data_IF_825414421798
#
_entry.id   IF_825414421798
#
_cell.length_a   1.000
_cell.length_b   1.000
_cell.length_c   1.000
_cell.angle_alpha   90.00
_cell.angle_beta   90.00
_cell.angle_gamma   90.00
#
_symmetry.space_group_name_H-M   'P 1'
#
loop_
_entity.id
_entity.type
_entity.pdbx_description
1 polymer ?
#
# COMPACT_ATOMS: atom_id res chain seq x y z
N UNK A 1 -15.88 -36.15 26.64
CA UNK A 1 -16.28 -35.66 25.51
C UNK A 1 -15.36 -35.33 24.33
N UNK A 2 -15.46 -36.14 23.52
CA UNK A 2 -13.86 -36.71 22.51
C UNK A 2 -13.85 -35.79 21.21
N UNK A 3 -12.98 -34.54 20.51
CA UNK A 3 -13.44 -34.15 19.44
C UNK A 3 -12.59 -35.07 18.94
N UNK A 4 -12.96 -35.03 17.49
CA UNK A 4 -12.66 -35.56 16.64
C UNK A 4 -11.62 -34.81 15.28
N UNK A 5 -10.46 -35.95 14.56
CA UNK A 5 -9.61 -34.81 14.18
C UNK A 5 -10.34 -34.12 12.73
N UNK A 6 -9.87 -33.28 12.47
CA UNK A 6 -10.34 -32.78 10.91
C UNK A 6 -9.29 -33.48 9.61
N UNK A 7 -9.86 -33.61 8.80
CA UNK A 7 -9.50 -34.62 7.93
C UNK A 7 -8.05 -34.20 7.04
N UNK A 8 -6.73 -35.21 6.63
CA UNK A 8 -6.07 -35.28 5.86
C UNK A 8 -6.80 -35.74 4.83
N UNK A 9 -6.11 -34.38 3.63
CA UNK A 9 -6.45 -34.05 2.34
C UNK A 9 -5.36 -35.75 1.35
N UNK A 10 -5.83 -36.38 0.86
CA UNK A 10 -5.61 -37.55 0.48
C UNK A 10 -4.76 -36.65 -1.30
N UNK A 11 -3.24 -36.71 -1.38
CA UNK A 11 -2.77 -36.78 -2.64
C UNK A 11 -3.19 -38.46 -3.25
N UNK A 12 -3.97 -38.55 -4.44
CA UNK A 12 -4.22 -39.68 -5.00
C UNK A 12 -4.62 -39.69 -6.46
N UNK A 13 -3.64 -39.84 -7.38
CA UNK A 13 -3.53 -40.32 -8.42
C UNK A 13 -2.15 -39.96 -9.52
N UNK A 14 -0.81 -40.84 -9.32
CA UNK A 14 -0.99 -42.19 -10.30
C UNK A 14 0.04 -41.70 -11.76
N UNK A 15 1.23 -41.90 -11.54
CA UNK A 15 2.29 -41.96 -12.73
C UNK A 15 2.18 -42.77 -13.79
N UNK A 16 1.77 -42.20 -15.50
CA UNK A 16 2.11 -43.31 -16.29
C UNK A 16 3.15 -42.43 -16.69
N UNK A 17 4.20 -43.39 -17.56
CA UNK A 17 5.19 -42.74 -18.50
C UNK A 17 4.85 -42.85 -19.54
N UNK A 18 5.39 -40.92 -20.16
CA UNK A 18 5.80 -40.87 -21.12
C UNK A 18 5.62 -40.96 -22.42
N UNK A 19 4.80 -39.67 -23.49
CA UNK A 19 4.87 -40.56 -24.73
C UNK A 19 5.43 -38.40 -25.40
N UNK A 20 6.42 -38.34 -26.57
CA UNK A 20 6.98 -37.92 -26.95
C UNK A 20 6.48 -36.43 -27.47
N UNK A 21 7.55 -35.45 -27.51
CA UNK A 21 7.65 -34.21 -27.81
C UNK A 21 6.12 -33.33 -28.43
N UNK A 22 5.81 -32.39 -27.85
CA UNK A 22 5.36 -31.42 -28.41
C UNK A 22 5.91 -30.14 -28.03
N UNK A 23 6.41 -29.37 -28.44
CA UNK A 23 7.29 -28.15 -28.43
C UNK A 23 6.57 -27.44 -27.49
N UNK A 24 5.87 -27.82 -26.57
CA UNK A 24 4.46 -26.62 -25.68
C UNK A 24 5.22 -25.41 -25.65
N UNK A 25 4.97 -23.92 -26.19
CA UNK A 25 4.87 -22.65 -26.34
C UNK A 25 4.50 -22.92 -24.72
N UNK A 26 5.19 -23.06 -23.57
CA UNK A 26 4.59 -22.45 -22.00
C UNK A 26 5.00 -20.71 -22.16
N UNK A 27 3.19 -20.98 -22.43
CA UNK A 27 3.08 -19.43 -22.01
C UNK A 27 3.37 -19.53 -20.44
N UNK A 28 4.37 -18.75 -20.33
CA UNK A 28 4.62 -18.22 -18.99
C UNK A 28 4.27 -17.08 -18.30
N UNK A 29 2.76 -17.61 -17.41
CA UNK A 29 1.59 -16.71 -17.30
C UNK A 29 2.62 -15.66 -16.04
N UNK A 30 2.83 -14.83 -16.15
CA UNK A 30 4.35 -13.95 -15.71
C UNK A 30 3.12 -13.42 -14.73
N UNK A 31 2.89 -14.01 -13.52
CA UNK A 31 2.37 -13.19 -12.65
C UNK A 31 2.57 -11.65 -12.36
N UNK A 32 1.38 -10.97 -12.81
CA UNK A 32 1.95 -9.49 -12.41
C UNK A 32 1.66 -9.24 -10.96
N UNK A 33 2.35 -9.23 -9.92
CA UNK A 33 2.63 -9.20 -9.03
C UNK A 33 3.45 -8.01 -8.55
N UNK A 34 3.47 -7.47 -7.07
CA UNK A 34 4.62 -6.52 -6.87
C UNK A 34 5.75 -7.39 -6.25
N UNK A 35 6.97 -7.08 -6.58
CA UNK A 35 7.97 -7.24 -6.65
C UNK A 35 8.34 -7.15 -4.92
N UNK A 36 7.84 -7.33 -4.07
CA UNK A 36 7.59 -7.53 -2.34
C UNK A 36 8.89 -8.06 -1.58
N UNK A 37 9.20 -7.54 -0.81
CA UNK A 37 10.07 -8.90 -0.34
C UNK A 37 9.75 -9.16 1.48
N UNK A 38 10.07 -10.40 1.85
CA UNK A 38 8.90 -10.66 3.17
C UNK A 38 9.07 -9.58 4.12
N UNK A 39 10.18 -8.63 4.04
CA UNK A 39 10.58 -7.66 5.16
C UNK A 39 9.60 -6.46 4.76
N UNK A 40 9.12 -6.42 3.23
CA UNK A 40 8.28 -5.35 2.57
C UNK A 40 6.82 -5.57 2.97
N UNK A 41 6.49 -7.32 2.75
CA UNK A 41 5.34 -7.78 3.72
C UNK A 41 4.98 -7.89 4.74
N UNK A 42 6.43 -7.69 5.66
CA UNK A 42 5.67 -8.05 7.03
C UNK A 42 5.59 -6.47 7.58
N UNK A 43 6.58 -5.65 7.01
CA UNK A 43 6.25 -3.38 7.03
C UNK A 43 4.82 -3.48 6.95
N UNK A 44 4.39 -4.07 5.75
CA UNK A 44 2.82 -3.65 5.06
C UNK A 44 1.78 -4.48 6.43
N UNK A 45 2.00 -5.25 6.37
CA UNK A 45 0.96 -6.33 7.18
C UNK A 45 0.91 -5.90 8.38
N UNK A 46 1.75 -5.58 9.57
CA UNK A 46 2.10 -5.31 10.89
C UNK A 46 1.87 -3.08 10.86
N UNK A 47 2.20 -2.53 9.84
CA UNK A 47 2.77 -1.16 10.07
C UNK A 47 1.74 -0.26 9.45
N UNK A 48 1.60 -0.66 7.73
CA UNK A 48 0.90 -0.14 6.77
C UNK A 48 -0.80 -0.35 7.51
N UNK A 49 -0.90 -1.25 7.46
CA UNK A 49 -2.31 -1.66 8.01
C UNK A 49 -2.72 -0.95 9.17
N UNK A 50 -2.05 -1.32 10.23
CA UNK A 50 -2.50 -0.60 11.48
C UNK A 50 -2.46 0.56 11.28
N UNK A 51 -1.19 2.10 10.75
CA UNK A 51 -1.31 3.15 10.19
C UNK A 51 -3.23 3.39 9.57
N UNK A 52 -3.33 2.70 8.81
CA UNK A 52 -5.14 3.18 7.95
C UNK A 52 -5.75 2.52 9.16
N UNK A 53 -5.82 1.20 10.04
CA UNK A 53 -6.71 1.07 10.91
C UNK A 53 -6.95 2.48 12.22
N UNK A 54 -5.77 2.62 12.28
CA UNK A 54 -5.64 3.71 13.47
C UNK A 54 -6.21 5.39 13.10
N UNK A 55 -6.14 5.44 11.42
CA UNK A 55 -6.73 6.89 10.68
C UNK A 55 -8.00 6.51 11.18
N UNK A 56 -8.80 5.38 10.55
CA UNK A 56 -10.16 5.13 10.19
C UNK A 56 -11.17 5.22 11.54
N UNK A 57 -10.17 4.66 13.07
CA UNK A 57 -10.74 4.78 14.36
C UNK A 57 -10.43 6.26 15.01
N UNK A 58 -9.20 7.34 14.53
CA UNK A 58 -8.95 7.94 15.20
C UNK A 58 -9.33 9.82 14.38
N UNK A 59 -9.14 9.35 12.84
CA UNK A 59 -9.34 11.00 12.27
C UNK A 59 -11.06 11.07 11.84
N UNK A 60 -11.64 10.16 12.25
CA UNK A 60 -13.26 10.72 12.19
C UNK A 60 -13.33 10.83 10.49
N UNK A 61 -13.14 10.00 9.73
CA UNK A 61 -13.13 10.08 8.18
C UNK A 61 -15.08 10.49 7.59
N UNK A 62 -15.07 11.23 7.19
CA UNK A 62 -16.28 11.39 5.99
C UNK A 62 -16.72 9.48 5.31
N UNK A 63 -18.04 9.47 5.37
CA UNK A 63 -18.55 8.38 4.59
C UNK A 63 -17.62 8.13 2.96
N UNK A 64 -17.30 9.14 1.94
CA UNK A 64 -16.70 8.92 0.83
C UNK A 64 -15.01 8.78 0.99
N UNK A 65 -14.52 9.31 2.57
CA UNK A 65 -12.91 8.80 3.13
C UNK A 65 -12.95 7.54 3.22
N UNK A 66 -14.03 6.80 4.15
CA UNK A 66 -13.83 5.95 4.34
C UNK A 66 -13.97 4.82 3.80
N UNK A 67 -15.02 4.87 2.62
CA UNK A 67 -15.11 3.75 1.54
C UNK A 67 -13.40 3.90 0.77
N UNK A 68 -12.75 5.11 0.50
CA UNK A 68 -11.50 4.87 -0.02
C UNK A 68 -10.24 4.19 0.94
N UNK A 69 -10.78 4.35 2.47
CA UNK A 69 -9.99 3.49 3.48
C UNK A 69 -9.83 2.22 3.34
N UNK A 70 -11.06 1.93 3.05
CA UNK A 70 -12.02 0.46 2.87
C UNK A 70 -11.15 -0.23 1.52
N UNK A 71 -10.80 -0.12 0.71
CA UNK A 71 -10.57 -0.32 -0.81
C UNK A 71 -8.97 -0.23 -0.48
N UNK A 72 -8.53 0.76 0.15
CA UNK A 72 -7.26 0.58 0.36
C UNK A 72 -6.59 -0.95 1.14
N UNK A 73 -7.16 -0.54 2.54
CA UNK A 73 -6.80 -1.68 3.43
C UNK A 73 -7.54 -3.19 2.40
N UNK A 74 -8.24 -3.22 1.49
CA UNK A 74 -8.64 -4.79 1.03
C UNK A 74 -7.25 -4.89 0.12
N UNK A 75 -7.05 -3.95 -0.65
CA UNK A 75 -5.87 -3.93 -1.63
C UNK A 75 -4.49 -4.22 -0.81
N UNK A 76 -4.43 -3.81 0.58
CA UNK A 76 -3.05 -4.04 1.00
C UNK A 76 -2.83 -5.49 1.66
N UNK A 77 -4.08 -5.96 2.33
CA UNK A 77 -4.28 -7.47 2.91
C UNK A 77 -4.26 -8.50 1.39
N UNK A 78 -4.43 -7.87 0.36
CA UNK A 78 -4.04 -8.98 -0.95
C UNK A 78 -2.73 -8.90 -1.02
N UNK A 79 -1.67 -8.15 -0.63
CA UNK A 79 -0.29 -7.98 -1.38
C UNK A 79 0.37 -9.15 -1.14
N UNK A 80 1.34 -9.82 -1.68
CA UNK A 80 1.97 -8.89 -3.15
C UNK A 80 0.91 -9.12 -4.74
N UNK A 81 0.08 -9.88 -4.37
CA UNK A 81 -1.31 -9.67 -5.65
C UNK A 81 -1.68 -8.45 -5.82
N UNK A 82 -1.76 -7.94 -6.77
CA UNK A 82 -2.34 -6.88 -7.41
C UNK A 82 -4.24 -6.65 -7.42
N UNK A 83 -4.76 -6.08 -6.85
CA UNK A 83 -6.25 -5.98 -6.66
C UNK A 83 -6.28 -5.01 -7.73
N UNK A 84 -7.34 -5.56 -8.49
CA UNK A 84 -8.03 -4.35 -9.91
C UNK A 84 -9.11 -3.90 -9.64
N UNK A 85 -9.00 -2.72 -10.47
CA UNK A 85 -9.73 -1.90 -10.36
C UNK A 85 -9.93 -0.70 -8.77
N UNK A 86 -8.52 -0.58 -8.15
CA UNK A 86 -8.72 -0.19 -6.96
C UNK A 86 -7.33 1.12 -7.35
N UNK A 87 -7.57 1.99 -6.90
CA UNK A 87 -6.63 3.18 -7.28
C UNK A 87 -6.90 4.06 -6.33
N UNK A 88 -6.29 4.23 -5.21
CA UNK A 88 -6.45 4.90 -3.93
C UNK A 88 -4.96 5.50 -3.29
N UNK A 89 -5.03 7.04 -2.91
CA UNK A 89 -3.71 7.86 -2.06
C UNK A 89 -4.97 8.08 -1.02
N UNK A 90 -4.02 7.70 0.26
CA UNK A 90 -4.09 8.62 1.31
C UNK A 90 -3.43 8.82 1.98
N UNK A 91 -3.33 9.90 3.14
CA UNK A 91 -2.25 10.25 4.08
C UNK A 91 -2.55 11.29 5.58
N UNK A 92 -1.91 11.67 5.93
CA UNK A 92 -2.06 12.91 6.80
C UNK A 92 -0.81 13.55 6.55
N UNK A 93 -1.32 15.13 6.79
CA UNK A 93 -0.50 16.23 6.85
C UNK A 93 -0.73 16.92 8.21
N UNK A 94 0.82 17.22 8.47
CA UNK A 94 0.36 18.55 9.35
C UNK A 94 1.43 19.40 9.26
N UNK A 95 0.66 20.43 9.90
CA UNK A 95 1.25 21.92 9.97
C UNK A 95 1.47 22.51 10.93
N UNK A 96 2.76 23.05 11.92
CA UNK A 96 3.11 23.63 12.50
C UNK A 96 4.02 24.76 12.50
N UNK A 97 3.61 25.68 13.21
CA UNK A 97 4.19 26.88 13.89
C UNK A 97 3.53 28.29 13.10
N UNK A 98 4.59 29.49 12.59
CA UNK A 98 3.77 31.43 12.37
C UNK A 98 4.85 31.28 10.67
N UNK A 99 4.02 32.60 10.80
CA UNK A 99 5.40 33.30 9.60
C UNK A 99 6.51 33.49 9.82
N UNK A 100 7.28 32.79 11.02
CA UNK A 100 8.72 33.08 11.46
C UNK A 100 9.27 31.54 10.76
N UNK A 101 8.65 30.73 12.07
CA UNK A 101 8.85 29.83 11.49
C UNK A 101 7.98 28.75 11.30
N UNK A 102 8.09 27.88 10.34
CA UNK A 102 6.79 26.63 10.15
C UNK A 102 7.19 25.45 9.30
N UNK A 103 6.96 24.40 9.90
CA UNK A 103 6.96 23.15 9.74
C UNK A 103 6.09 22.42 9.27
N UNK A 104 5.98 21.57 8.01
CA UNK A 104 5.05 20.51 7.08
C UNK A 104 5.72 19.58 7.43
N UNK A 105 4.74 18.47 7.78
CA UNK A 105 5.03 16.85 7.50
C UNK A 105 3.81 16.30 7.08
N UNK A 106 4.35 15.20 6.13
CA UNK A 106 3.21 14.20 5.43
C UNK A 106 3.42 12.79 5.40
N UNK A 107 2.48 11.99 5.58
CA UNK A 107 2.50 10.36 5.44
C UNK A 107 1.55 9.89 4.58
N UNK A 108 2.10 9.44 3.66
CA UNK A 108 1.53 8.95 2.48
C UNK A 108 1.63 7.56 2.31
N UNK A 109 0.58 7.08 1.32
CA UNK A 109 0.19 5.46 1.11
C UNK A 109 -0.90 5.39 -0.06
N UNK A 110 -0.28 5.10 -1.11
CA UNK A 110 -0.78 5.08 -2.82
C UNK A 110 -0.85 3.52 -3.12
N UNK A 111 -1.52 2.96 -3.63
CA UNK A 111 -1.84 1.73 -4.48
C UNK A 111 -2.68 1.90 -5.46
N UNK A 112 -2.44 0.85 -6.34
CA UNK A 112 -3.03 0.58 -7.78
C UNK A 112 -2.69 -0.16 -8.20
N UNK A 113 -3.24 -0.20 -9.44
CA UNK A 113 -2.57 -1.65 -10.25
C UNK A 113 -0.83 -1.56 -10.69
N UNK A 114 -0.78 -0.36 -10.95
CA UNK A 114 0.58 -0.40 -11.38
C UNK A 114 1.68 -0.34 -10.62
N UNK A 115 1.29 0.38 -9.21
CA UNK A 115 2.25 1.25 -7.93
C UNK A 115 1.89 0.89 -6.66
N UNK A 116 2.21 0.19 -6.14
CA UNK A 116 2.45 0.78 -4.36
C UNK A 116 3.28 1.66 -3.60
N UNK A 117 3.51 3.01 -3.26
CA UNK A 117 3.97 3.80 -2.17
C UNK A 117 3.42 3.85 -1.13
N UNK A 118 4.31 3.53 -0.09
CA UNK A 118 4.52 4.76 1.14
C UNK A 118 5.46 5.42 1.23
N UNK A 119 5.12 6.81 1.56
CA UNK A 119 5.99 7.56 1.70
C UNK A 119 5.75 8.36 2.84
N UNK A 120 7.21 9.04 3.28
CA UNK A 120 7.24 10.52 4.61
C UNK A 120 7.99 11.30 4.23
N UNK A 121 7.79 12.86 4.61
CA UNK A 121 8.98 13.49 4.65
C UNK A 121 8.01 14.81 5.16
N UNK A 122 8.73 15.84 4.72
CA UNK A 122 8.17 17.39 4.96
C UNK A 122 9.13 18.66 4.63
N UNK A 123 9.05 19.72 5.10
CA UNK A 123 9.69 20.72 5.01
C UNK A 123 10.13 21.79 6.25
N UNK A 124 10.89 22.40 5.89
CA UNK A 124 10.35 23.55 7.69
C UNK A 124 10.94 24.80 6.79
N UNK A 125 10.43 25.79 7.14
CA UNK A 125 10.77 27.42 7.04
C UNK A 125 10.84 27.99 7.85
N UNK A 126 11.40 28.70 7.99
CA UNK A 126 12.50 30.13 8.71
C UNK A 126 12.76 31.30 7.96
N UNK A 127 12.29 32.44 8.12
CA UNK A 127 12.08 33.26 7.41
C UNK A 127 13.17 34.15 7.37
N UNK A 128 14.25 33.81 8.09
CA UNK A 128 15.63 34.22 8.02
C UNK A 128 16.56 33.59 6.60
N UNK A 129 16.16 32.11 6.82
CA UNK A 129 17.41 30.70 5.72
C UNK A 129 16.19 30.62 4.45
N UNK A 130 14.97 30.96 4.67
CA UNK A 130 13.82 30.30 3.58
C UNK A 130 13.56 29.01 3.82
N UNK A 131 13.16 27.98 2.94
CA UNK A 131 12.76 26.93 2.85
C UNK A 131 13.28 25.54 2.74
N UNK A 132 13.87 24.68 3.20
CA UNK A 132 14.13 23.80 3.59
C UNK A 132 13.52 22.31 3.00
N UNK A 133 13.37 21.26 2.04
CA UNK A 133 12.75 20.35 2.03
C UNK A 133 13.49 18.77 2.17
N UNK A 134 12.75 18.05 3.07
CA UNK A 134 13.55 16.45 3.26
C UNK A 134 12.64 15.78 2.78
N UNK A 135 13.18 14.15 2.01
CA UNK A 135 12.52 13.40 2.10
C UNK A 135 12.42 12.12 3.69
N UNK A 136 11.45 11.98 3.57
CA UNK A 136 12.09 10.59 4.78
C UNK A 136 11.94 9.48 4.06
N UNK A 137 11.15 8.25 4.99
CA UNK A 137 10.93 6.61 4.87
C UNK A 137 10.18 6.91 3.34
N UNK A 138 10.91 5.99 2.25
CA UNK A 138 9.76 5.43 1.12
C UNK A 138 9.90 3.99 0.53
N UNK A 139 8.99 3.38 0.49
CA UNK A 139 8.83 2.32 0.21
C UNK A 139 8.29 2.20 -1.22
N UNK A 140 8.61 2.13 -2.47
CA UNK A 140 7.94 2.12 -4.01
C UNK A 140 8.22 0.71 -4.39
N UNK A 141 7.35 0.65 -5.03
CA UNK A 141 7.06 -0.85 -6.40
C UNK A 141 6.34 -0.36 -7.23
N UNK A 142 6.96 -1.06 -8.87
CA UNK A 142 5.65 -0.98 -9.26
C UNK A 142 5.72 -2.36 -9.98
N UNK A 143 4.94 -3.14 -10.31
CA UNK A 143 4.21 -4.22 -10.89
C UNK A 143 4.70 -4.64 -12.13
N UNK A 144 4.52 -5.62 -12.47
CA UNK A 144 5.10 -6.40 -14.03
C UNK A 144 6.26 -7.11 -13.33
N UNK A 145 6.33 -7.99 -15.25
CA UNK A 145 7.44 -8.70 -15.32
C UNK A 145 8.99 -7.69 -14.88
N UNK A 146 8.67 -7.13 -15.15
CA UNK A 146 10.38 -5.89 -15.00
C UNK A 146 9.82 -5.14 -14.15
N UNK A 147 9.09 -5.56 -12.81
CA UNK A 147 9.10 -4.54 -11.68
C UNK A 147 10.15 -3.94 -10.85
N UNK A 148 9.77 -2.56 -10.39
CA UNK A 148 10.79 -1.54 -9.99
C UNK A 148 11.05 -1.72 -8.44
N UNK A 149 11.55 -1.74 -7.72
CA UNK A 149 11.50 -2.02 -5.84
C UNK A 149 12.58 -1.29 -5.36
N UNK A 150 12.12 0.49 -4.71
CA UNK A 150 13.30 1.10 -4.12
C UNK A 150 12.47 0.84 -2.97
N UNK A 151 13.75 1.20 -1.85
CA UNK A 151 13.45 1.11 -0.18
C UNK A 151 14.85 2.26 0.04
N UNK A 152 14.00 3.27 0.66
CA UNK A 152 14.94 4.39 1.32
C UNK A 152 14.54 4.37 3.01
N UNK A 153 15.77 4.80 3.89
CA UNK A 153 15.58 5.07 4.85
C UNK A 153 15.20 4.32 5.87
N UNK A 154 15.29 4.73 7.06
CA UNK A 154 14.30 3.12 8.33
C UNK A 154 13.08 3.93 8.28
N UNK A 155 12.17 2.72 8.36
CA UNK A 155 10.86 2.06 8.45
C UNK A 155 10.44 2.92 9.77
N UNK A 156 11.28 2.48 10.86
CA UNK A 156 11.25 2.59 12.11
C UNK A 156 10.80 4.12 12.60
N UNK A 157 11.56 5.16 12.01
CA UNK A 157 11.26 6.95 12.40
C UNK A 157 9.60 6.86 11.15
N UNK A 158 9.12 6.18 10.02
CA UNK A 158 7.59 6.10 10.01
C UNK A 158 6.84 6.06 10.65
N UNK A 159 6.69 4.92 11.66
CA UNK A 159 6.34 4.33 12.71
C UNK A 159 5.99 5.22 13.81
N UNK A 160 6.94 5.57 14.29
CA UNK A 160 7.17 6.59 15.86
C UNK A 160 6.28 7.85 15.26
N UNK A 161 6.26 8.17 14.27
CA UNK A 161 6.09 9.50 13.99
C UNK A 161 4.08 9.58 13.61
N UNK A 162 3.94 8.55 12.78
CA UNK A 162 2.19 8.01 12.65
C UNK A 162 1.38 8.54 14.16
N UNK A 163 1.65 7.83 15.18
CA UNK A 163 0.76 7.93 16.48
C UNK A 163 1.18 9.34 16.85
N UNK A 164 2.10 10.27 16.94
CA UNK A 164 2.35 11.17 16.79
C UNK A 164 1.65 12.65 16.23
N UNK A 165 1.07 12.89 14.84
CA UNK A 165 0.74 13.13 14.10
C UNK A 165 -0.66 12.95 13.99
N UNK A 166 -1.50 12.27 14.49
CA UNK A 166 -2.68 11.78 15.09
C UNK A 166 -2.96 12.36 16.26
N UNK A 167 -1.96 12.49 17.43
CA UNK A 167 -2.42 13.06 18.64
C UNK A 167 -2.19 14.74 18.28
N UNK A 168 -1.74 15.23 17.40
CA UNK A 168 -1.48 16.62 17.26
C UNK A 168 -2.80 17.40 16.34
N UNK A 169 -3.74 16.16 15.29
CA UNK A 169 -4.66 16.81 15.04
C UNK A 169 -4.11 16.93 13.24
N UNK A 170 -3.43 15.90 13.00
CA UNK A 170 -3.04 15.79 11.33
C UNK A 170 -4.35 15.53 10.78
N UNK A 171 -4.22 16.41 9.48
CA UNK A 171 -5.41 16.54 8.70
C UNK A 171 -5.06 15.07 7.47
N UNK A 172 -6.47 14.55 7.62
CA UNK A 172 -6.94 13.40 6.88
C UNK A 172 -7.17 13.95 5.33
N UNK A 173 -6.08 13.22 4.17
CA UNK A 173 -6.22 13.70 2.87
C UNK A 173 -6.65 11.63 2.22
N UNK A 174 -7.57 11.82 1.32
CA UNK A 174 -8.08 10.84 0.66
C UNK A 174 -8.64 11.08 -0.41
N UNK A 175 -7.77 10.29 -1.65
CA UNK A 175 -8.17 9.97 -2.80
C UNK A 175 -8.78 8.90 -3.42
N UNK A 176 -9.57 8.57 -4.14
CA UNK A 176 -10.33 7.01 -4.22
C UNK A 176 -10.85 7.53 -5.81
N UNK A 177 -9.85 6.49 -7.13
CA UNK A 177 -10.41 6.62 -7.94
C UNK A 177 -11.35 5.09 -8.57
N UNK A 178 -11.22 4.61 -7.46
CA UNK A 178 -11.30 2.72 -7.14
C UNK A 178 -12.77 3.20 -8.42
N UNK A 179 -13.00 1.75 -9.32
CA UNK A 179 -14.07 1.50 -10.30
C UNK A 179 -14.35 2.54 -11.25
N UNK A 180 -13.46 3.86 -11.42
CA UNK A 180 -13.97 4.68 -12.74
C UNK A 180 -13.26 3.81 -13.96
N UNK A 181 -12.75 2.86 -13.61
CA UNK A 181 -12.37 1.96 -15.24
C UNK A 181 -12.59 1.24 -15.86
N UNK A 182 -14.15 0.90 -15.52
CA UNK A 182 -14.66 -0.16 -16.33
C UNK A 182 -15.79 0.86 -17.08
N UNK A 183 -15.99 1.69 -17.53
CA UNK A 183 -16.75 2.73 -18.21
C UNK A 183 -16.53 2.80 -19.94
N UNK A 184 -16.11 2.22 -20.97
CA UNK A 184 -15.08 2.06 -21.94
C UNK A 184 -16.71 1.99 -22.74
N UNK A 185 -17.89 2.58 -22.71
CA UNK A 185 -19.01 2.31 -23.44
C UNK A 185 -18.81 2.56 -24.59
N UNK A 186 -18.36 1.24 -25.30
CA UNK A 186 -18.32 1.26 -26.80
C UNK A 186 -19.72 1.61 -27.11
N UNK A 187 -20.02 3.00 -27.64
CA UNK A 187 -20.92 3.07 -28.75
C UNK A 187 -20.96 2.85 -29.77
N UNK A 188 -21.56 1.58 -30.47
CA UNK A 188 -21.89 1.24 -31.54
C UNK A 188 -23.09 2.24 -31.99
#
# INVERSE_FOLDING_TARGET
>A
MIAKPLAKIRCLKSAQCLDETTEDQIDFEVDFVFPLTEFDLQFVGCEVINFTRKIIERSQPTPKQLIGLAHALHALECLPAITPGISVEYGLQLRKGDDEFAEFKYWSVSINEESFEVTSGGSVYDSSVGSDSYSGFKLYVEAGSYGYRECSDDSYGWIESTVEVLNLGGVLEVSDDSGRGCIKGTDE
#
